data_IF_255504503366
#
_entry.id   IF_255504503366
#
_cell.length_a   1.000
_cell.length_b   1.000
_cell.length_c   1.000
_cell.angle_alpha   90.00
_cell.angle_beta   90.00
_cell.angle_gamma   90.00
#
_symmetry.space_group_name_H-M   'P 1'
#
loop_
_entity.id
_entity.type
_entity.pdbx_description
1 polymer ?
#
# COMPACT_ATOMS: atom_id res chain seq x y z
N UNK A 1 7.36 2.42 -8.11
CA UNK A 1 6.85 3.50 -8.91
C UNK A 1 6.34 3.18 -10.43
N UNK A 2 7.19 2.78 -11.09
CA UNK A 2 7.21 2.37 -12.68
C UNK A 2 5.67 1.95 -13.24
N UNK A 3 4.91 1.13 -12.61
CA UNK A 3 3.30 0.94 -12.83
C UNK A 3 2.54 1.76 -12.50
N UNK A 4 3.13 2.63 -11.98
CA UNK A 4 1.68 4.30 -11.50
C UNK A 4 1.80 5.37 -12.64
N UNK A 5 3.12 4.83 -13.10
CA UNK A 5 3.51 5.95 -14.22
C UNK A 5 2.93 4.65 -15.69
N UNK A 6 3.28 3.68 -15.47
CA UNK A 6 2.61 2.96 -16.64
C UNK A 6 1.07 2.76 -16.91
N UNK A 7 0.54 2.94 -15.64
CA UNK A 7 -1.11 3.15 -16.08
C UNK A 7 -1.81 4.45 -15.87
N UNK A 8 -1.34 5.45 -15.51
CA UNK A 8 -1.20 6.82 -15.80
C UNK A 8 -1.38 6.69 -17.55
N UNK A 9 0.49 7.00 -18.36
CA UNK A 9 0.11 6.72 -19.50
C UNK A 9 -0.46 5.49 -20.21
N UNK A 10 -0.44 4.67 -19.69
CA UNK A 10 -1.99 3.58 -20.54
C UNK A 10 -3.02 3.96 -20.42
N UNK A 11 -3.23 4.97 -19.24
CA UNK A 11 -5.03 5.18 -19.20
C UNK A 11 -5.05 6.69 -20.49
N UNK A 12 -3.81 7.39 -20.48
CA UNK A 12 -3.32 8.34 -21.67
C UNK A 12 -3.25 7.92 -22.76
N UNK A 13 -3.59 6.40 -23.16
CA UNK A 13 -2.76 5.72 -24.89
C UNK A 13 -1.53 6.10 -25.20
N UNK A 14 -0.66 6.39 -24.33
CA UNK A 14 0.56 7.22 -24.40
C UNK A 14 1.41 5.60 -24.24
N UNK A 15 1.26 4.17 -24.12
CA UNK A 15 1.90 3.09 -24.50
C UNK A 15 1.24 2.55 -24.36
N UNK A 16 1.14 1.16 -25.36
CA UNK A 16 0.34 0.14 -25.31
C UNK A 16 0.53 -0.71 -24.53
N UNK A 17 -0.39 -0.36 -23.64
CA UNK A 17 -0.40 -1.81 -22.18
C UNK A 17 -1.44 -1.73 -22.11
N UNK A 18 -2.04 -3.34 -22.43
CA UNK A 18 -3.26 -4.01 -22.24
C UNK A 18 -3.82 -3.88 -20.43
N UNK A 19 -5.19 -3.22 -20.88
CA UNK A 19 -5.84 -2.66 -19.41
C UNK A 19 -6.24 -4.06 -18.97
N UNK A 20 -6.01 -5.26 -18.91
CA UNK A 20 -6.27 -6.20 -18.49
C UNK A 20 -5.27 -6.81 -17.80
N UNK A 21 -4.00 -6.82 -18.14
CA UNK A 21 -2.58 -6.95 -17.68
C UNK A 21 -2.03 -6.05 -17.09
N UNK A 22 -3.17 -4.79 -16.52
CA UNK A 22 -2.82 -3.69 -15.71
C UNK A 22 -3.63 -4.09 -14.24
N UNK A 23 -4.79 -5.03 -14.00
CA UNK A 23 -5.46 -5.32 -13.34
C UNK A 23 -4.86 -6.60 -12.37
N UNK A 24 -3.93 -7.19 -13.24
CA UNK A 24 -3.02 -8.03 -12.61
C UNK A 24 -2.24 -7.91 -11.70
N UNK A 25 -2.08 -6.35 -11.72
CA UNK A 25 -0.58 -5.68 -10.98
C UNK A 25 -1.20 -5.24 -9.16
N UNK A 26 -0.36 -5.76 -8.46
CA UNK A 26 -0.36 -5.40 -7.17
C UNK A 26 -0.37 -4.44 -6.35
N UNK A 27 -0.53 -4.03 -5.33
CA UNK A 27 -0.52 -2.66 -4.72
C UNK A 27 0.77 -2.84 -4.34
N UNK A 28 2.20 -1.64 -4.80
CA UNK A 28 3.43 -1.70 -4.25
C UNK A 28 3.52 -1.35 -3.12
N UNK A 29 3.62 -2.70 -1.85
CA UNK A 29 3.76 -2.39 -0.70
C UNK A 29 5.67 -1.81 -0.98
N UNK A 30 5.21 -0.43 -0.82
CA UNK A 30 6.78 0.63 -0.58
C UNK A 30 6.55 0.40 1.10
N UNK A 31 7.44 0.92 1.88
CA UNK A 31 7.74 0.95 3.09
C UNK A 31 6.57 1.81 4.04
N UNK A 32 5.74 2.89 2.92
CA UNK A 32 4.98 3.97 3.19
C UNK A 32 3.35 2.99 3.85
N UNK A 33 2.73 1.72 3.20
CA UNK A 33 1.62 1.43 3.31
C UNK A 33 2.07 0.47 4.63
N UNK A 34 2.34 0.11 5.16
CA UNK A 34 2.56 -0.94 6.13
C UNK A 34 2.85 -0.04 7.19
N UNK A 35 3.03 1.17 7.17
CA UNK A 35 3.29 2.92 7.96
C UNK A 35 1.94 3.30 8.30
N UNK A 36 1.36 3.66 7.16
CA UNK A 36 -0.42 4.09 7.47
C UNK A 36 -1.38 2.64 7.60
N UNK A 37 -1.43 1.47 7.14
CA UNK A 37 -2.24 0.57 7.75
C UNK A 37 -2.68 0.15 9.24
N UNK A 38 -0.72 0.99 9.97
CA UNK A 38 -0.20 0.50 11.22
C UNK A 38 -1.12 1.28 12.04
N UNK A 39 -0.71 2.66 11.50
CA UNK A 39 -1.22 3.44 12.15
C UNK A 39 -3.18 4.37 11.99
N UNK A 40 -3.55 3.87 10.69
CA UNK A 40 -5.02 3.73 10.95
C UNK A 40 -5.62 2.38 11.33
N UNK A 41 -4.95 1.38 12.08
CA UNK A 41 -5.29 0.43 12.81
C UNK A 41 -6.03 -0.65 11.76
N UNK A 42 -5.64 -0.69 10.47
CA UNK A 42 -6.12 -1.90 9.34
C UNK A 42 -5.22 -2.80 9.53
N UNK A 43 -3.90 -2.87 9.87
CA UNK A 43 -2.75 -4.16 10.28
C UNK A 43 -2.85 -3.86 12.26
N UNK A 44 -2.27 -4.83 12.67
CA UNK A 44 -2.36 -5.14 13.86
C UNK A 44 -1.03 -5.88 13.70
N UNK A 45 -0.15 -5.79 14.77
CA UNK A 45 1.34 -6.59 15.07
C UNK A 45 0.62 -7.18 16.09
N UNK A 46 0.89 -8.70 15.98
CA UNK A 46 0.58 -9.62 16.69
C UNK A 46 1.87 -9.75 18.00
N UNK A 47 2.97 -9.53 16.81
CA UNK A 47 3.95 -9.77 17.83
C UNK A 47 4.59 -8.45 18.43
N UNK A 48 4.91 -8.67 19.62
CA UNK A 48 5.54 -7.00 20.17
C UNK A 48 6.82 -7.16 20.34
N UNK A 49 7.63 -8.03 19.93
CA UNK A 49 9.46 -8.00 19.30
C UNK A 49 9.35 -6.91 18.21
N UNK A 50 8.59 -7.63 17.32
CA UNK A 50 8.26 -7.15 15.86
C UNK A 50 8.00 -5.23 16.14
N UNK A 51 6.79 -5.03 16.70
CA UNK A 51 6.43 -4.08 17.17
C UNK A 51 7.21 -3.11 17.78
N UNK A 52 8.01 -3.56 18.36
CA UNK A 52 8.98 -2.71 19.22
C UNK A 52 10.33 -2.39 18.57
N UNK A 53 10.35 -3.35 17.82
CA UNK A 53 11.70 -3.40 16.77
C UNK A 53 11.40 -1.76 15.80
N UNK A 54 9.88 -2.11 15.03
CA UNK A 54 9.49 -0.68 14.27
C UNK A 54 9.40 0.61 15.20
N UNK A 55 8.80 0.29 16.11
CA UNK A 55 9.41 1.66 17.31
C UNK A 55 10.12 2.53 17.27
N UNK A 56 11.01 1.26 17.60
CA UNK A 56 12.43 1.96 17.72
C UNK A 56 13.47 2.13 16.90
N UNK A 57 12.42 1.87 15.16
CA UNK A 57 13.20 2.10 14.23
C UNK A 57 14.47 1.33 13.68
N UNK A 58 14.48 0.08 14.36
CA UNK A 58 15.33 -0.70 14.41
C UNK A 58 15.44 -1.08 12.91
N UNK A 59 16.95 -1.95 12.20
CA UNK A 59 16.46 -2.35 10.96
C UNK A 59 15.86 -4.03 11.07
N UNK A 60 15.07 -4.77 10.56
CA UNK A 60 14.26 -5.63 10.33
C UNK A 60 14.81 -6.43 8.84
N UNK A 61 15.49 -7.19 9.41
CA UNK A 61 16.61 -8.07 8.42
C UNK A 61 15.51 -8.01 6.79
N UNK A 62 15.95 -8.22 5.36
CA UNK A 62 15.82 -8.50 4.27
C UNK A 62 15.40 -10.06 4.33
N UNK A 63 13.74 -10.27 3.84
CA UNK A 63 13.37 -11.41 3.46
C UNK A 63 13.78 -12.35 4.59
N UNK A 64 13.21 -11.45 6.19
CA UNK A 64 12.73 -12.16 6.94
C UNK A 64 11.72 -12.81 6.97
N UNK A 65 11.02 -13.74 7.99
CA UNK A 65 9.66 -14.32 7.86
C UNK A 65 8.72 -12.16 8.45
N UNK A 66 9.48 -11.37 9.27
CA UNK A 66 8.37 -10.58 9.82
C UNK A 66 8.69 -9.25 8.60
N UNK A 67 9.67 -9.42 7.65
CA UNK A 67 9.36 -8.38 6.68
C UNK A 67 8.95 -8.73 5.81
N UNK A 68 8.63 -10.13 4.97
CA UNK A 68 7.62 -10.65 4.37
C UNK A 68 6.62 -10.39 4.87
N UNK A 69 5.79 -10.89 5.73
CA UNK A 69 4.94 -11.12 6.69
C UNK A 69 4.11 -9.69 6.71
N UNK A 70 5.04 -8.54 7.12
CA UNK A 70 4.12 -7.33 6.74
C UNK A 70 3.95 -7.12 5.55
N UNK A 71 4.91 -6.50 4.77
CA UNK A 71 4.64 -6.59 3.45
C UNK A 71 3.55 -6.94 2.40
N UNK A 72 3.74 -8.91 2.86
CA UNK A 72 2.20 -9.56 2.30
C UNK A 72 0.50 -8.88 3.33
N UNK A 73 0.83 -8.64 4.07
CA UNK A 73 -0.04 -8.37 4.62
C UNK A 73 -0.23 -6.95 4.46
N UNK A 74 0.53 -6.03 3.58
CA UNK A 74 -0.02 -4.66 2.94
C UNK A 74 -0.78 -4.77 1.89
N UNK A 75 -0.01 -5.73 1.19
CA UNK A 75 -0.47 -5.63 -0.12
C UNK A 75 -1.82 -6.62 0.01
N UNK A 76 -2.31 -7.48 0.33
CA UNK A 76 -3.78 -8.02 1.24
C UNK A 76 -4.60 -7.11 1.47
N UNK A 77 -4.12 -5.90 2.72
CA UNK A 77 -4.75 -4.78 2.95
C UNK A 77 -5.32 -4.11 2.38
N UNK A 78 -4.46 -3.78 1.18
CA UNK A 78 -4.69 -2.48 -0.15
C UNK A 78 -5.96 -3.48 -1.35
N UNK A 79 -5.49 -4.49 -1.71
CA UNK A 79 -6.41 -5.67 -2.39
C UNK A 79 -8.06 -5.52 -1.53
N UNK A 80 -8.21 -5.40 0.13
CA UNK A 80 -9.07 -5.73 0.67
C UNK A 80 -10.18 -4.47 0.30
N UNK A 81 -9.09 -3.01 0.36
CA UNK A 81 -9.49 -1.60 0.47
C UNK A 81 -10.73 -1.56 -0.58
N UNK A 82 -10.02 -1.99 -2.06
CA UNK A 82 -9.74 -1.82 -3.45
C UNK A 82 -11.64 -2.59 -3.51
N UNK A 83 -11.64 -3.68 -3.29
CA UNK A 83 -12.77 -4.60 -3.03
C UNK A 83 -13.89 -3.55 -2.59
N UNK A 84 -14.02 -3.69 -0.71
CA UNK A 84 -14.66 -2.90 -0.30
C UNK A 84 -15.44 -1.55 -0.97
N UNK A 85 -13.82 -0.73 -1.70
CA UNK A 85 -14.53 0.61 -2.23
C UNK A 85 -15.50 0.42 -3.64
N UNK A 86 -15.33 -0.72 -4.26
CA UNK A 86 -15.96 -1.37 -5.23
C UNK A 86 -17.57 -1.85 -4.69
N UNK A 87 -17.06 -2.42 -3.73
CA UNK A 87 -18.65 -2.63 -3.36
C UNK A 87 -19.68 -1.69 -2.98
N UNK A 88 -18.74 -1.16 -2.39
CA UNK A 88 -19.88 0.60 -1.98
C UNK A 88 -20.29 1.10 -2.77
N UNK A 89 -19.41 1.65 -3.84
CA UNK A 89 -19.48 2.14 -4.90
C UNK A 89 -20.63 1.60 -5.65
N UNK A 90 -20.95 0.02 -6.06
CA UNK A 90 -21.88 -0.82 -6.84
C UNK A 90 -23.51 -0.62 -5.72
N UNK A 91 -23.23 -0.58 -4.77
CA UNK A 91 -24.42 -0.63 -3.86
C UNK A 91 -24.91 0.91 -3.78
N UNK A 92 -24.19 1.84 -4.37
CA UNK A 92 -24.25 3.49 -4.31
C UNK A 92 -25.03 3.94 -5.64
N UNK A 93 -24.91 3.20 -6.55
CA UNK A 93 -24.91 3.56 -7.82
C UNK A 93 -24.61 3.99 -8.55
N UNK A 94 -23.12 3.65 -8.17
CA UNK A 94 -21.70 3.98 -9.16
C UNK A 94 -21.38 3.02 -9.89
N UNK A 95 -21.15 3.35 -11.46
CA UNK A 95 -20.45 2.10 -11.97
C UNK A 95 -19.34 2.26 -12.37
N UNK A 96 -18.80 3.54 -11.61
CA UNK A 96 -17.06 3.54 -11.97
C UNK A 96 -16.62 1.73 -10.61
N UNK A 97 -15.74 2.02 -11.40
CA UNK A 97 -14.53 0.78 -10.82
C UNK A 97 -13.60 1.39 -10.53
N UNK A 98 -13.19 1.18 -9.30
CA UNK A 98 -11.80 1.98 -9.39
C UNK A 98 -10.80 0.88 -9.24
N UNK A 99 -9.38 1.34 -9.56
CA UNK A 99 -8.45 0.45 -10.14
C UNK A 99 -7.69 0.11 -8.90
N UNK A 100 -6.68 -1.15 -8.95
CA UNK A 100 -5.78 -0.66 -7.53
C UNK A 100 -4.65 0.47 -7.64
N UNK A 101 -4.37 0.34 -9.05
CA UNK A 101 -3.76 1.96 -9.15
C UNK A 101 -3.99 3.01 -8.18
N UNK A 102 -5.49 3.60 -8.47
CA UNK A 102 -5.87 4.53 -8.12
C UNK A 102 -6.26 4.46 -6.78
N UNK A 103 -6.57 3.22 -5.89
CA UNK A 103 -6.39 3.04 -4.39
C UNK A 103 -5.12 3.40 -3.73
N UNK A 104 -3.55 2.55 -4.64
CA UNK A 104 -2.62 3.02 -4.40
C UNK A 104 -2.25 4.53 -4.22
N UNK A 105 -2.78 5.36 -5.46
CA UNK A 105 -2.35 6.47 -5.18
C UNK A 105 -3.02 7.41 -4.12
N UNK A 106 -4.33 7.55 -4.18
CA UNK A 106 -4.96 7.83 -3.07
C UNK A 106 -5.12 7.26 -1.86
N UNK A 107 -4.27 6.21 -1.41
CA UNK A 107 -3.56 5.75 -0.15
C UNK A 107 -2.47 6.15 0.21
N UNK A 108 -1.27 6.41 -0.54
CA UNK A 108 -0.04 7.10 -0.67
C UNK A 108 -0.32 8.22 -0.60
N UNK A 109 -1.02 9.35 -1.52
CA UNK A 109 -1.76 10.59 -0.77
C UNK A 109 -2.22 10.85 0.42
N UNK A 110 -3.12 10.10 0.96
CA UNK A 110 -3.24 9.68 2.41
C UNK A 110 -2.32 9.80 3.45
N UNK A 111 -1.55 8.92 3.23
CA UNK A 111 -0.24 8.66 4.10
C UNK A 111 0.26 9.96 4.12
N UNK A 112 1.05 10.72 2.51
CA UNK A 112 1.81 11.79 3.06
C UNK A 112 1.14 12.66 3.45
N UNK A 113 -0.02 12.84 3.36
CA UNK A 113 -1.25 14.15 4.22
C UNK A 113 -1.26 13.80 5.67
N UNK A 114 -1.32 12.55 5.93
CA UNK A 114 -0.80 12.22 7.87
C UNK A 114 0.26 12.55 8.27
N UNK A 115 1.24 12.33 7.58
CA UNK A 115 2.98 12.41 7.92
C UNK A 115 2.81 13.95 8.01
N UNK A 116 2.45 14.89 6.94
CA UNK A 116 2.09 16.16 7.29
C UNK A 116 1.78 16.65 8.11
N UNK A 117 0.56 16.13 8.94
CA UNK A 117 -0.10 16.25 9.96
C UNK A 117 0.72 15.97 11.43
N UNK A 118 1.08 15.23 11.37
CA UNK A 118 1.67 14.63 12.71
C UNK A 118 0.62 13.74 12.95
N UNK A 119 0.29 12.86 12.61
CA UNK A 119 -1.40 11.95 12.42
C UNK A 119 -0.55 10.96 12.51
N UNK A 120 0.54 10.32 11.71
CA UNK A 120 0.94 8.81 11.64
C UNK A 120 1.84 8.52 13.28
N UNK A 121 0.92 7.64 13.89
CA UNK A 121 1.35 6.96 14.94
C UNK A 121 2.61 5.56 15.09
N UNK A 122 2.43 5.51 13.77
CA UNK A 122 3.85 4.44 13.51
C UNK A 122 4.58 4.97 12.81
N UNK A 123 6.22 4.63 13.28
CA UNK A 123 7.13 4.68 12.27
C UNK A 123 7.08 3.89 10.89
N UNK A 124 7.56 4.45 10.22
CA UNK A 124 7.81 2.99 9.25
C UNK A 124 8.59 2.05 9.04
N UNK A 125 8.67 0.73 9.21
CA UNK A 125 9.60 -0.32 9.19
C UNK A 125 10.98 -0.16 7.89
N UNK A 126 12.00 -0.63 8.84
CA UNK A 126 13.59 -0.24 8.26
C UNK A 126 13.72 -1.34 7.67
N UNK A 127 14.62 -1.41 6.42
CA UNK A 127 14.60 -2.84 5.94
C UNK A 127 16.20 -2.34 4.90
N UNK A 128 17.15 -2.85 5.09
CA UNK A 128 17.97 -2.60 4.61
C UNK A 128 17.84 -3.42 3.28
N UNK A 129 17.83 -3.06 1.75
CA UNK A 129 18.35 -3.28 0.66
C UNK A 129 18.78 -2.85 -0.62
N UNK A 130 18.97 -3.23 -1.72
CA UNK A 130 19.58 -2.72 -2.85
C UNK A 130 18.39 -1.56 -3.86
N UNK A 131 16.88 -1.87 -3.18
CA UNK A 131 16.01 -1.42 -4.25
C UNK A 131 15.19 -0.50 -3.64
N UNK A 132 15.90 0.08 -2.51
CA UNK A 132 16.02 1.41 -1.75
C UNK A 132 16.74 1.68 -0.20
#
# INVERSE_FOLDING_TARGET
>A
RPQLCASMLAADDLIPVDKDSMNNLTVFSDYRLPQLFLSMGILKLIDTELENSIRRQAFIEAGSKEEIALRAASVLAAERVCQIVNERGAEQGDGAKSSIADIDYFLWRTCVKLDNEDRLSYPFHRTRTFCY
#
